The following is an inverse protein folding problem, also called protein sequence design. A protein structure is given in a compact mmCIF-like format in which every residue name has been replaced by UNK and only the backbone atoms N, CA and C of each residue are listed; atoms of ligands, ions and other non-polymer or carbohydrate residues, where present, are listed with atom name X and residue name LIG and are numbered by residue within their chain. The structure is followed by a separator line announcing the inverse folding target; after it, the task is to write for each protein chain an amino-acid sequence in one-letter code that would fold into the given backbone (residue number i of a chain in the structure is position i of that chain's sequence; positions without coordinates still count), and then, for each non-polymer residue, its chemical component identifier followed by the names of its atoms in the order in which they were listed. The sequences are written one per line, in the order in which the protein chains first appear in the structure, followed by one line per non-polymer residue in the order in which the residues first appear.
data_IF_907492917399
#
_entry.id   IF_907492917399
#
_cell.length_a   1.000
_cell.length_b   1.000
_cell.length_c   1.000
_cell.angle_alpha   90.00
_cell.angle_beta   90.00
_cell.angle_gamma   90.00
#
_symmetry.space_group_name_H-M   'P 1'
#
loop_
_entity.id
_entity.type
_entity.pdbx_description
1 polymer ?
#
# COMPACT_ATOMS: atom_id res chain seq x y z
N UNK A 1 -40.09 2.18 24.95
CA UNK A 1 -39.69 2.13 23.18
C UNK A 1 -40.31 2.25 22.78
N UNK A 2 -40.17 3.70 21.54
CA UNK A 2 -41.07 4.42 20.86
C UNK A 2 -41.10 3.46 19.47
N UNK A 3 -42.41 3.97 18.72
CA UNK A 3 -42.57 3.00 17.33
C UNK A 3 -41.52 3.69 16.82
N UNK A 4 -40.81 5.21 16.69
CA UNK A 4 -39.79 5.45 15.80
C UNK A 4 -38.50 4.45 16.22
N UNK A 5 -38.33 3.92 17.28
CA UNK A 5 -36.60 3.07 17.40
C UNK A 5 -37.39 1.31 17.18
N UNK A 6 -38.46 0.98 16.94
CA UNK A 6 -39.06 0.10 16.28
C UNK A 6 -38.54 -0.11 14.54
N UNK A 7 -39.12 0.91 14.10
CA UNK A 7 -38.88 0.85 12.62
C UNK A 7 -37.36 1.74 12.28
N UNK A 8 -36.22 2.16 13.25
CA UNK A 8 -35.05 2.27 12.82
C UNK A 8 -34.57 1.18 13.19
N UNK A 9 -34.93 0.06 14.25
CA UNK A 9 -34.26 -0.82 14.27
C UNK A 9 -34.78 -1.87 13.14
N UNK A 10 -35.63 -2.43 12.95
CA UNK A 10 -35.97 -3.13 11.40
C UNK A 10 -35.35 -2.01 10.04
N UNK A 11 -35.23 -1.21 10.01
CA UNK A 11 -34.64 -0.50 8.84
C UNK A 11 -33.07 -0.85 8.93
N UNK A 12 -32.67 -0.74 10.24
CA UNK A 12 -30.99 -1.27 10.04
C UNK A 12 -30.58 -2.98 9.61
N UNK A 13 -31.97 -3.94 10.35
CA UNK A 13 -31.74 -5.28 10.33
C UNK A 13 -32.18 -5.28 8.45
N UNK A 14 -33.33 -4.95 7.62
CA UNK A 14 -33.19 -4.67 6.21
C UNK A 14 -32.29 -4.62 5.71
N UNK A 15 -31.45 -3.64 5.87
CA UNK A 15 -29.99 -3.34 5.80
C UNK A 15 -28.99 -4.26 5.38
N UNK A 16 -28.77 -4.80 6.89
CA UNK A 16 -28.37 -5.91 6.97
C UNK A 16 -28.47 -7.03 6.46
N UNK A 17 -29.55 -7.10 6.37
CA UNK A 17 -30.26 -9.09 5.32
C UNK A 17 -29.51 -8.69 3.45
N UNK A 18 -30.10 -7.04 3.30
CA UNK A 18 -29.71 -6.43 1.96
C UNK A 18 -27.99 -6.50 1.32
N UNK A 19 -27.51 -6.44 2.21
CA UNK A 19 -25.65 -6.35 2.15
C UNK A 19 -25.76 -7.42 2.30
N UNK A 20 -25.90 -8.63 2.84
CA UNK A 20 -25.74 -10.07 2.71
C UNK A 20 -25.80 -11.02 1.63
N UNK A 21 -25.54 -10.69 0.30
CA UNK A 21 -25.65 -11.89 -0.91
C UNK A 21 -24.52 -12.92 -0.61
N UNK A 22 -24.91 -13.89 -0.82
CA UNK A 22 -24.29 -15.21 -0.32
C UNK A 22 -23.80 -15.47 -1.99
N UNK A 23 -22.61 -15.07 -2.32
CA UNK A 23 -22.47 -15.13 -3.93
C UNK A 23 -21.49 -16.54 -3.80
N UNK A 24 -21.98 -17.53 -4.56
CA UNK A 24 -21.93 -19.19 -4.04
C UNK A 24 -21.06 -18.87 -5.43
N UNK A 25 -21.06 -18.53 -6.69
CA UNK A 25 -20.09 -18.60 -7.46
C UNK A 25 -18.57 -18.30 -7.85
N UNK A 26 -18.29 -17.75 -6.58
CA UNK A 26 -16.97 -16.98 -6.67
C UNK A 26 -16.06 -17.95 -5.44
N UNK A 27 -15.34 -18.83 -6.03
CA UNK A 27 -14.72 -19.67 -5.60
C UNK A 27 -12.94 -19.49 -4.69
N UNK A 28 -13.94 -18.59 -3.75
CA UNK A 28 -12.92 -17.03 -2.91
C UNK A 28 -12.65 -18.30 -1.92
N UNK A 29 -12.79 -19.63 -0.98
CA UNK A 29 -12.67 -20.51 -0.88
C UNK A 29 -11.28 -20.81 -0.35
N UNK A 30 -10.79 -21.10 -1.54
CA UNK A 30 -8.82 -22.09 -1.36
C UNK A 30 -8.39 -20.36 -1.00
N UNK A 31 -8.20 -18.94 -1.56
CA UNK A 31 -7.96 -18.01 -1.29
C UNK A 31 -8.32 -17.56 0.50
N UNK A 32 -9.43 -17.67 0.82
CA UNK A 32 -9.71 -17.20 2.60
C UNK A 32 -8.93 -18.40 2.56
N UNK A 33 -8.49 -19.55 2.71
CA UNK A 33 -7.91 -20.74 3.62
C UNK A 33 -6.26 -20.18 3.19
N UNK A 34 -5.74 -19.94 2.15
CA UNK A 34 -4.50 -19.20 1.94
C UNK A 34 -4.12 -17.86 3.24
N UNK A 35 -4.88 -17.29 2.90
CA UNK A 35 -4.74 -15.92 3.97
C UNK A 35 -5.21 -16.63 5.08
N UNK A 36 -5.58 -17.27 5.84
CA UNK A 36 -5.93 -17.87 7.21
C UNK A 36 -4.52 -18.72 7.74
N UNK A 37 -4.14 -19.51 6.50
CA UNK A 37 -2.66 -20.31 6.91
C UNK A 37 -1.57 -19.19 6.61
N UNK A 38 -1.73 -17.91 5.90
CA UNK A 38 -0.92 -16.97 5.77
C UNK A 38 -1.06 -15.90 7.27
N UNK A 39 -1.80 -15.73 7.78
CA UNK A 39 -2.43 -14.78 8.79
C UNK A 39 -1.64 -15.64 9.97
N UNK A 40 -2.34 -17.03 10.38
CA UNK A 40 -1.98 -18.13 11.19
C UNK A 40 -0.46 -17.73 11.34
N UNK A 41 0.53 -18.08 10.53
CA UNK A 41 1.82 -17.54 10.56
C UNK A 41 1.97 -16.65 11.00
N UNK A 42 1.59 -15.31 10.19
CA UNK A 42 2.21 -14.32 11.25
C UNK A 42 1.46 -13.83 12.33
N UNK A 43 0.63 -14.45 12.68
CA UNK A 43 0.04 -14.19 14.31
C UNK A 43 1.25 -14.74 15.39
N UNK A 44 1.24 -15.88 14.88
CA UNK A 44 1.86 -16.86 15.99
C UNK A 44 3.30 -15.88 16.20
N UNK A 45 3.61 -15.55 14.71
CA UNK A 45 5.06 -15.02 14.68
C UNK A 45 5.22 -13.52 15.64
N UNK A 46 4.15 -12.91 15.39
CA UNK A 46 3.69 -11.71 16.19
C UNK A 46 3.86 -12.16 17.83
N UNK A 47 3.47 -12.83 18.38
CA UNK A 47 3.25 -13.35 19.91
C UNK A 47 4.46 -13.27 20.55
N UNK A 48 5.60 -14.10 19.31
CA UNK A 48 7.04 -14.61 19.47
C UNK A 48 7.46 -13.30 19.28
N UNK A 49 7.14 -12.56 18.51
CA UNK A 49 7.91 -10.73 19.21
C UNK A 49 7.52 -9.50 20.18
N UNK A 50 6.81 -10.34 20.41
CA UNK A 50 6.20 -9.58 21.53
C UNK A 50 6.61 -10.08 22.91
N UNK A 51 6.84 -11.36 23.12
CA UNK A 51 7.34 -12.18 24.21
C UNK A 51 8.78 -11.89 24.26
N UNK A 52 9.43 -12.00 23.04
CA UNK A 52 10.95 -11.99 23.16
C UNK A 52 11.45 -10.74 23.15
N UNK A 53 10.69 -9.91 22.06
CA UNK A 53 11.34 -8.20 22.10
C UNK A 53 11.55 -8.02 20.80
N UNK A 54 11.69 -6.87 20.01
CA UNK A 54 12.17 -6.34 19.02
C UNK A 54 13.49 -6.56 18.62
N UNK A 55 14.12 -6.31 19.42
CA UNK A 55 16.05 -5.81 19.73
C UNK A 55 16.43 -7.55 18.97
N UNK A 56 15.76 -8.77 19.44
CA UNK A 56 16.13 -9.92 19.77
C UNK A 56 15.59 -10.66 18.20
N UNK A 57 14.43 -10.17 17.61
CA UNK A 57 13.37 -10.92 16.75
C UNK A 57 13.95 -10.18 15.19
N UNK A 58 14.33 -9.02 15.30
CA UNK A 58 14.15 -8.05 13.86
C UNK A 58 15.93 -7.81 13.64
N UNK A 59 16.00 -7.65 12.16
CA UNK A 59 17.41 -7.89 11.91
C UNK A 59 17.77 -6.33 11.86
N UNK A 60 16.73 -4.99 11.93
CA UNK A 60 17.07 -3.78 12.17
C UNK A 60 18.52 -3.44 13.04
N UNK A 61 18.99 -2.32 12.64
CA UNK A 61 20.43 -2.38 13.54
C UNK A 61 20.62 -0.15 13.85
N UNK A 62 21.58 -0.19 14.31
CA UNK A 62 21.76 1.33 14.34
C UNK A 62 22.45 1.81 12.96
N UNK A 63 22.84 1.35 12.13
CA UNK A 63 23.02 1.40 11.03
C UNK A 63 21.79 1.91 9.94
N UNK A 64 20.99 0.60 9.79
CA UNK A 64 19.48 0.67 8.94
C UNK A 64 18.61 0.53 10.17
N UNK A 65 17.95 1.37 10.75
CA UNK A 65 16.66 1.50 11.98
C UNK A 65 15.72 0.82 11.00
N UNK A 66 15.51 1.49 9.72
CA UNK A 66 14.06 1.28 8.96
C UNK A 66 14.44 0.11 8.17
N UNK A 67 13.59 -1.45 8.38
CA UNK A 67 13.78 -2.37 7.71
C UNK A 67 12.54 -2.48 6.82
N UNK A 68 12.19 -4.05 6.66
CA UNK A 68 11.25 -4.50 6.13
C UNK A 68 10.01 -4.22 6.43
N UNK A 69 10.18 -3.88 7.52
CA UNK A 69 8.53 -3.79 8.02
C UNK A 69 7.89 -2.07 7.78
N UNK A 70 8.94 -1.69 7.90
CA UNK A 70 8.46 -0.02 7.59
C UNK A 70 8.53 -0.01 5.99
N UNK A 71 9.20 -0.18 4.93
CA UNK A 71 9.09 -1.10 3.58
C UNK A 71 7.68 -1.44 3.17
N UNK A 72 7.07 -2.20 3.88
CA UNK A 72 5.78 -3.50 3.93
C UNK A 72 4.29 -2.26 4.10
N UNK A 73 4.88 -1.60 5.42
CA UNK A 73 4.12 -0.41 5.89
C UNK A 73 3.63 0.17 4.91
N UNK A 74 4.67 1.23 4.01
CA UNK A 74 4.63 1.64 2.71
C UNK A 74 3.92 1.25 1.84
N UNK A 75 4.46 -0.07 1.23
CA UNK A 75 3.58 -0.93 0.86
C UNK A 75 2.30 -0.75 0.56
N UNK A 76 1.41 -1.27 1.98
CA UNK A 76 0.45 -1.41 2.04
C UNK A 76 -0.56 0.33 2.02
N UNK A 77 0.27 1.27 3.43
CA UNK A 77 -0.54 2.00 3.03
C UNK A 77 -0.55 3.05 1.74
N UNK A 78 0.35 3.28 0.71
CA UNK A 78 0.75 3.96 -0.28
C UNK A 78 -0.52 2.90 -1.52
N UNK A 79 -0.30 2.01 -1.48
CA UNK A 79 -1.13 1.14 -2.12
C UNK A 79 -2.97 1.34 -1.90
N UNK A 80 -3.20 1.78 -0.88
CA UNK A 80 -4.73 1.85 -0.40
C UNK A 80 -5.00 3.89 -0.57
N UNK A 81 -3.77 4.54 -0.37
CA UNK A 81 -4.22 5.90 -1.39
C UNK A 81 -3.91 5.63 -2.59
N UNK A 82 -3.60 5.43 -3.30
CA UNK A 82 -3.77 4.64 -4.70
C UNK A 82 -5.16 4.37 -5.14
N UNK A 83 -5.29 3.59 -4.59
CA UNK A 83 -7.20 2.97 -4.24
C UNK A 83 -7.96 4.19 -4.18
N UNK A 84 -8.18 5.12 -3.18
CA UNK A 84 -8.43 6.19 -2.81
C UNK A 84 -8.70 7.16 -3.80
N UNK A 85 -7.69 7.40 -4.29
CA UNK A 85 -6.92 8.51 -5.77
C UNK A 85 -8.24 7.91 -6.79
N UNK A 86 -8.20 6.75 -7.12
CA UNK A 86 -8.69 6.05 -8.11
C UNK A 86 -10.05 6.31 -7.88
N UNK A 87 -10.82 5.80 -6.83
CA UNK A 87 -12.14 5.84 -6.28
C UNK A 87 -12.28 7.58 -6.22
N UNK A 88 -11.81 8.08 -5.69
CA UNK A 88 -11.71 9.83 -5.77
C UNK A 88 -12.02 10.71 -7.38
N UNK A 89 -11.02 9.79 -8.53
CA UNK A 89 -11.60 9.87 -9.98
C UNK A 89 -13.07 10.08 -10.36
N UNK A 90 -13.33 8.69 -9.71
CA UNK A 90 -14.78 8.05 -10.27
C UNK A 90 -16.04 8.60 -9.32
N UNK A 91 -16.16 9.04 -7.65
CA UNK A 91 -16.41 9.47 -7.89
C UNK A 91 -17.06 11.21 -7.67
N UNK A 92 -15.56 11.74 -7.91
CA UNK A 92 -16.02 13.64 -7.71
C UNK A 92 -15.76 14.09 -8.98
N UNK A 93 -14.89 13.66 -9.77
CA UNK A 93 -14.71 13.76 -11.16
C UNK A 93 -15.57 13.17 -12.47
N UNK A 94 -16.29 12.22 -11.92
CA UNK A 94 -17.44 11.55 -12.71
C UNK A 94 -16.88 10.56 -14.10
N UNK A 95 -15.64 10.34 -13.98
CA UNK A 95 -15.02 9.01 -14.40
C UNK A 95 -16.19 7.26 -14.47
N UNK A 96 -16.77 7.67 -15.16
CA UNK A 96 -17.77 6.56 -15.15
C UNK A 96 -17.06 5.06 -15.04
N UNK A 97 -16.03 5.08 -15.64
CA UNK A 97 -14.97 3.53 -15.70
C UNK A 97 -14.46 3.43 -14.12
N UNK A 98 -14.48 4.39 -13.29
CA UNK A 98 -14.00 4.02 -12.04
C UNK A 98 -15.12 3.97 -10.94
N UNK A 99 -16.15 4.88 -11.51
CA UNK A 99 -17.70 4.68 -10.64
C UNK A 99 -18.07 3.52 -10.72
N UNK A 100 -18.13 2.76 -11.62
CA UNK A 100 -18.51 1.69 -11.85
C UNK A 100 -18.25 0.52 -10.65
N UNK A 101 -16.87 0.76 -10.72
CA UNK A 101 -16.36 -0.49 -9.32
C UNK A 101 -15.87 0.15 -7.96
N UNK A 102 -16.55 1.26 -7.46
CA UNK A 102 -16.34 2.19 -6.50
C UNK A 102 -16.40 1.21 -5.39
N UNK A 103 -17.43 0.45 -5.27
CA UNK A 103 -17.81 -0.18 -3.80
C UNK A 103 -16.39 -1.23 -3.78
N UNK A 104 -16.15 -1.77 -4.63
CA UNK A 104 -14.80 -3.09 -4.94
C UNK A 104 -13.16 -1.69 -4.48
N UNK A 105 -13.43 -0.72 -4.89
CA UNK A 105 -12.32 0.53 -4.90
C UNK A 105 -12.09 0.93 -2.89
N UNK A 106 -13.34 1.07 -2.65
CA UNK A 106 -13.43 1.73 -1.00
C UNK A 106 -13.31 0.22 -0.21
N UNK A 107 -13.76 -0.59 -0.09
CA UNK A 107 -13.57 -2.09 0.68
C UNK A 107 -12.10 -2.52 0.18
N UNK A 108 -11.65 -2.36 -0.84
CA UNK A 108 -10.18 -2.58 -0.72
C UNK A 108 -9.05 -1.83 -0.24
N UNK A 109 -9.35 -0.71 -0.11
CA UNK A 109 -8.17 0.77 0.15
C UNK A 109 -8.48 0.74 1.77
N UNK A 110 -9.78 0.65 2.03
CA UNK A 110 -10.24 0.09 3.75
C UNK A 110 -8.84 -1.14 4.38
N UNK A 111 -9.38 -1.64 3.69
CA UNK A 111 -8.35 -3.79 3.95
C UNK A 111 -6.90 -3.18 4.12
N UNK A 112 -6.41 -2.69 2.80
CA UNK A 112 -5.43 -2.46 2.39
C UNK A 112 -4.61 -1.47 3.49
N UNK A 113 -5.07 -0.60 3.97
CA UNK A 113 -5.05 0.87 4.97
C UNK A 113 -4.55 0.00 6.20
N UNK A 114 -5.77 -0.88 6.83
CA UNK A 114 -5.59 -1.67 8.24
C UNK A 114 -4.37 -2.48 8.09
N UNK A 115 -4.38 -3.19 6.89
CA UNK A 115 -2.83 -3.88 6.47
C UNK A 115 -1.67 -3.39 6.87
N UNK A 116 -1.63 -2.12 6.48
CA UNK A 116 -0.57 -1.17 6.58
C UNK A 116 -0.38 -1.02 8.00
N UNK A 117 -1.64 -0.58 9.14
CA UNK A 117 -1.40 -0.39 10.25
C UNK A 117 -0.62 -1.56 10.87
N UNK A 118 -1.40 -2.74 10.84
CA UNK A 118 -0.68 -3.88 11.19
C UNK A 118 0.90 -3.88 11.26
N UNK A 119 1.46 -3.25 10.26
CA UNK A 119 3.13 -3.60 9.95
C UNK A 119 3.38 -2.58 10.97
N UNK A 120 3.09 -1.09 10.80
CA UNK A 120 3.19 -0.15 11.63
C UNK A 120 3.39 -0.46 12.85
N UNK A 121 2.37 -1.32 13.99
CA UNK A 121 2.38 -1.52 14.66
C UNK A 121 3.30 -2.33 15.47
N UNK A 122 3.73 -3.24 14.73
CA UNK A 122 4.53 -4.78 14.88
C UNK A 122 5.94 -4.00 14.64
N UNK A 123 6.31 -2.48 14.15
CA UNK A 123 7.67 -2.36 13.91
C UNK A 123 7.61 -1.67 15.08
N UNK A 124 7.18 -0.90 15.57
CA UNK A 124 6.99 0.20 16.49
C UNK A 124 7.32 -0.80 18.36
N UNK A 125 8.56 -0.78 19.11
CA UNK A 125 8.34 -1.10 20.46
C UNK A 125 7.34 -0.87 21.57
N UNK A 126 6.85 0.43 21.13
CA UNK A 126 5.89 0.78 22.18
C UNK A 126 4.62 1.04 21.51
N UNK A 127 3.72 0.93 20.65
CA UNK A 127 3.03 0.91 20.02
C UNK A 127 1.64 2.08 20.79
N UNK A 128 1.24 1.47 21.68
CA UNK A 128 0.50 2.08 22.19
C UNK A 128 0.74 3.26 23.44
N UNK A 129 2.44 3.20 23.31
CA UNK A 129 3.03 4.28 24.45
C UNK A 129 3.16 5.75 23.03
N UNK A 130 3.82 5.22 21.91
CA UNK A 130 3.72 6.07 21.10
C UNK A 130 2.03 6.81 20.75
N UNK A 131 1.48 6.33 20.22
CA UNK A 131 -0.22 6.96 19.96
C UNK A 131 -0.38 7.73 21.62
N UNK A 132 -0.47 7.67 22.87
CA UNK A 132 -0.70 8.33 23.75
C UNK A 132 0.30 9.61 23.51
N UNK A 133 1.16 9.08 23.88
CA UNK A 133 2.64 10.25 23.84
C UNK A 133 2.23 11.26 22.77
N UNK A 134 1.85 10.88 21.40
CA UNK A 134 1.74 11.48 20.34
C UNK A 134 0.48 12.63 20.54
N UNK A 135 -0.20 12.25 21.08
CA UNK A 135 -1.63 13.03 21.38
C UNK A 135 -1.54 14.26 22.75
N UNK A 136 -0.71 13.73 23.67
CA UNK A 136 -0.56 14.25 24.82
C UNK A 136 0.48 15.24 25.06
N UNK A 137 1.60 15.20 23.73
CA UNK A 137 2.63 15.83 23.63
C UNK A 137 2.99 16.27 22.49
N UNK A 138 1.98 16.70 21.44
CA UNK A 138 2.44 16.62 19.80
C UNK A 138 3.61 17.95 19.46
N UNK A 139 4.66 17.47 18.66
CA UNK A 139 5.38 17.84 18.24
C UNK A 139 5.06 18.17 16.79
N UNK A 140 4.26 19.46 16.14
CA UNK A 140 3.94 19.49 15.61
C UNK A 140 5.07 19.99 14.21
N UNK A 141 6.16 20.22 14.80
CA UNK A 141 7.89 20.65 13.76
C UNK A 141 7.66 19.01 13.13
N UNK A 142 7.50 17.73 13.77
CA UNK A 142 7.96 16.18 13.17
C UNK A 142 7.20 15.58 12.15
N UNK A 143 7.42 15.50 11.27
CA UNK A 143 6.84 15.10 10.11
C UNK A 143 5.85 13.57 10.54
N UNK A 144 6.35 13.22 10.83
CA UNK A 144 6.06 11.76 11.63
C UNK A 144 4.42 12.02 12.62
N UNK A 145 4.45 13.05 12.72
CA UNK A 145 3.07 13.23 13.53
C UNK A 145 2.12 13.62 12.68
N UNK A 146 2.41 13.95 11.78
CA UNK A 146 1.23 14.40 10.42
C UNK A 146 1.03 13.33 9.88
N UNK A 147 2.20 12.51 9.45
CA UNK A 147 1.87 11.08 8.54
C UNK A 147 1.09 10.47 9.73
N UNK A 148 0.94 10.22 11.06
CA UNK A 148 -0.36 9.25 12.00
C UNK A 148 -1.67 10.43 11.89
N UNK A 149 -1.36 11.77 11.81
CA UNK A 149 -3.13 12.31 11.68
C UNK A 149 -3.40 12.33 10.68
N UNK A 150 -2.72 12.52 8.89
CA UNK A 150 -3.27 12.12 8.03
C UNK A 150 -4.07 11.02 7.69
N UNK A 151 -3.28 9.52 8.27
CA UNK A 151 -3.83 8.09 7.84
C UNK A 151 -5.09 8.04 8.78
N UNK A 152 -4.61 8.50 10.15
CA UNK A 152 -5.98 8.48 10.86
C UNK A 152 -7.32 9.42 10.47
N UNK A 153 -6.93 9.93 9.72
CA UNK A 153 -8.38 11.21 8.97
C UNK A 153 -8.64 10.17 8.18
N UNK A 154 -7.90 9.60 7.07
CA UNK A 154 -8.21 8.89 5.72
C UNK A 154 -8.34 7.62 6.60
N UNK A 155 -8.86 6.83 7.48
CA UNK A 155 -9.58 5.65 7.67
C UNK A 155 -10.41 6.01 7.81
N UNK A 156 -11.01 7.43 8.79
CA UNK A 156 -12.34 8.08 8.96
C UNK A 156 -13.14 7.91 8.20
N UNK A 157 -12.64 8.60 6.94
CA UNK A 157 -13.13 9.33 5.56
C UNK A 157 -13.28 7.62 4.84
N UNK A 158 -12.84 6.69 4.89
CA UNK A 158 -12.94 5.64 4.31
C UNK A 158 -14.18 4.53 4.80
N UNK A 159 -14.25 4.43 6.29
CA UNK A 159 -15.41 4.05 7.05
C UNK A 159 -16.75 4.93 6.67
N UNK A 160 -16.40 6.35 6.72
CA UNK A 160 -17.78 6.64 6.02
C UNK A 160 -18.34 6.78 4.74
N UNK A 161 -16.94 6.22 3.76
CA UNK A 161 -16.98 6.14 2.48
C UNK A 161 -17.95 4.59 2.61
N UNK A 162 -17.20 3.90 3.00
CA UNK A 162 -18.00 2.31 3.29
C UNK A 162 -19.50 2.70 3.19
N UNK A 163 -19.81 2.91 4.65
CA UNK A 163 -21.31 3.16 5.29
C UNK A 163 -22.20 3.78 3.89
N UNK A 164 -21.51 5.16 2.93
CA UNK A 164 -22.53 5.58 1.99
C UNK A 164 -22.40 4.69 0.82
N UNK A 165 -21.41 4.10 0.56
CA UNK A 165 -21.53 3.07 -0.47
C UNK A 165 -22.25 1.91 -0.49
N UNK A 166 -22.48 1.29 1.14
CA UNK A 166 -23.41 0.40 1.19
C UNK A 166 -24.98 0.49 1.93
N UNK A 167 -25.69 1.95 1.90
CA UNK A 167 -26.59 2.07 2.58
C UNK A 167 -27.46 1.49 1.41
N UNK A 168 -28.95 1.02 1.78
CA UNK A 168 -29.83 0.14 1.23
C UNK A 168 -30.47 1.02 0.45
N UNK A 169 -31.01 2.26 0.49
CA UNK A 169 -31.49 3.52 0.09
C UNK A 169 -31.36 4.86 -0.26
N UNK A 170 -30.04 5.04 -0.56
CA UNK A 170 -29.36 6.01 -0.96
C UNK A 170 -30.47 7.16 -1.72
N UNK A 171 -30.18 8.38 -1.17
CA UNK A 171 -30.93 9.43 -1.40
C UNK A 171 -29.82 10.15 -2.56
N UNK A 172 -30.32 11.31 -2.85
CA UNK A 172 -29.50 12.07 -4.18
C UNK A 172 -28.74 12.75 -3.31
N UNK A 173 -28.86 13.29 -1.75
CA UNK A 173 -27.88 14.09 -0.91
C UNK A 173 -26.85 12.98 -0.12
N UNK A 174 -27.18 11.53 -0.24
CA UNK A 174 -26.13 10.46 0.17
C UNK A 174 -25.29 9.77 -1.14
N UNK A 175 -25.58 10.69 -2.23
CA UNK A 175 -24.42 10.25 -3.46
C UNK A 175 -23.62 11.67 -3.59
N UNK A 176 -24.32 12.61 -3.09
CA UNK A 176 -23.41 13.96 -3.62
C UNK A 176 -22.14 14.06 -1.75
N UNK A 177 -23.03 13.55 -1.04
CA UNK A 177 -22.11 12.97 0.06
C UNK A 177 -21.17 12.51 -0.29
N UNK A 178 -21.14 11.09 -0.90
CA UNK A 178 -19.93 9.90 -1.24
C UNK A 178 -19.22 10.74 -2.08
N UNK A 179 -19.43 11.29 -3.38
CA UNK A 179 -18.77 12.01 -4.11
C UNK A 179 -17.62 12.85 -3.41
N UNK A 180 -18.11 13.61 -2.43
CA UNK A 180 -17.29 14.71 -1.29
C UNK A 180 -16.45 14.18 -0.53
N UNK A 181 -16.78 12.63 -0.23
CA UNK A 181 -16.08 12.12 0.59
C UNK A 181 -14.92 11.11 -0.15
N UNK A 182 -15.18 10.92 -1.33
CA UNK A 182 -14.04 10.01 -1.86
C UNK A 182 -13.05 11.49 -2.80
N UNK A 183 -13.70 12.77 -2.94
CA UNK A 183 -12.49 13.66 -3.08
C UNK A 183 -12.02 13.85 -2.22
N UNK A 184 -12.53 14.09 -0.77
CA UNK A 184 -11.78 14.07 0.60
C UNK A 184 -10.61 13.14 1.03
N UNK A 185 -11.15 11.82 0.55
CA UNK A 185 -10.65 10.32 0.86
C UNK A 185 -8.82 10.66 -0.37
N UNK A 186 -9.14 11.15 -1.70
CA UNK A 186 -7.89 11.55 -2.51
C UNK A 186 -6.86 12.55 -2.26
N UNK A 187 -7.84 13.23 -1.01
CA UNK A 187 -7.04 14.50 -1.32
C UNK A 187 -6.20 14.23 0.30
N UNK A 188 -6.73 13.76 1.15
CA UNK A 188 -5.99 13.32 2.41
C UNK A 188 -5.07 12.02 2.48
N UNK A 189 -5.70 11.30 1.73
CA UNK A 189 -4.53 9.60 1.22
C UNK A 189 -3.43 10.64 0.65
N UNK A 190 -3.81 11.67 -0.57
CA UNK A 190 -2.57 11.92 -1.20
C UNK A 190 -1.18 12.81 -0.21
N UNK A 191 -1.77 13.31 0.52
CA UNK A 191 -1.42 14.48 1.23
C UNK A 191 -0.75 13.18 2.30
N UNK A 192 -1.40 12.41 2.94
CA UNK A 192 -1.15 11.41 3.88
C UNK A 192 0.48 10.89 3.21
N UNK A 193 0.15 10.06 2.15
CA UNK A 193 1.76 9.28 0.97
C UNK A 193 2.45 10.25 0.78
N UNK A 194 2.26 11.98 0.49
CA UNK A 194 3.48 12.79 0.25
C UNK A 194 3.94 12.90 1.67
N UNK A 195 3.43 13.36 2.52
CA UNK A 195 3.95 12.98 4.13
C UNK A 195 4.77 11.86 4.38
N UNK A 196 4.79 10.64 3.74
CA UNK A 196 5.19 9.89 4.77
C UNK A 196 6.71 9.73 3.45
N UNK A 197 6.36 9.89 2.09
CA UNK A 197 7.53 10.71 1.50
C UNK A 197 8.52 11.72 2.19
N UNK A 198 7.74 12.33 2.96
CA UNK A 198 8.46 13.49 3.81
C UNK A 198 9.63 13.51 4.70
N UNK A 199 8.65 12.21 5.68
CA UNK A 199 9.30 11.94 6.48
C UNK A 199 10.70 11.75 6.42
N UNK A 200 11.07 10.46 5.25
CA UNK A 200 12.10 10.44 4.57
C UNK A 200 13.07 11.66 4.00
N UNK A 201 12.38 12.10 3.18
CA UNK A 201 12.86 13.47 2.33
C UNK A 201 13.26 14.55 3.39
N UNK A 202 12.65 14.68 4.62
CA UNK A 202 13.21 15.82 5.38
C UNK A 202 15.00 15.00 5.90
N UNK A 203 15.27 14.31 5.37
CA UNK A 203 16.42 13.58 6.26
C UNK A 203 17.89 13.78 5.55
N UNK A 204 18.15 15.35 5.88
CA UNK A 204 19.35 15.72 5.14
C UNK A 204 20.98 14.90 5.35
N UNK A 205 20.82 14.11 6.55
CA UNK A 205 21.89 13.27 6.48
C UNK A 205 22.48 11.94 5.64
N UNK A 206 20.87 11.74 5.01
CA UNK A 206 20.43 10.66 4.23
C UNK A 206 20.12 11.06 2.62
N UNK A 207 21.09 11.43 1.91
CA UNK A 207 21.16 12.40 0.67
C UNK A 207 20.21 11.58 -0.32
N UNK A 208 20.32 10.07 -0.34
CA UNK A 208 19.45 9.44 -1.15
C UNK A 208 18.08 9.39 -1.13
N UNK A 209 17.69 9.58 -0.05
CA UNK A 209 16.24 9.84 0.75
C UNK A 209 15.96 11.31 0.76
N UNK A 210 16.75 12.32 1.28
CA UNK A 210 16.58 13.46 0.79
C UNK A 210 16.09 14.15 -0.22
N UNK A 211 15.15 15.29 0.02
CA UNK A 211 14.53 16.39 -1.01
C UNK A 211 13.11 16.12 -1.21
N UNK A 212 12.72 16.20 -2.43
CA UNK A 212 11.00 16.22 -3.17
C UNK A 212 10.82 15.24 -3.74
N UNK A 213 11.99 14.07 -4.21
CA UNK A 213 12.09 12.78 -5.26
C UNK A 213 10.97 12.02 -4.73
N UNK A 214 11.38 11.54 -3.55
CA UNK A 214 10.91 10.53 -2.65
C UNK A 214 9.23 10.44 -2.86
N UNK A 215 8.67 11.44 -2.27
CA UNK A 215 7.38 12.41 -1.64
C UNK A 215 6.39 11.70 -3.17
N UNK A 216 7.29 12.66 -4.02
CA UNK A 216 6.43 12.66 -5.43
C UNK A 216 6.38 11.17 -6.06
N UNK A 217 7.58 10.57 -5.35
CA UNK A 217 7.82 9.39 -6.26
C UNK A 217 6.66 8.33 -5.77
N UNK A 218 6.46 8.21 -4.11
CA UNK A 218 5.31 7.47 -3.54
C UNK A 218 3.71 7.58 -4.03
N UNK A 219 3.83 9.31 -4.20
CA UNK A 219 2.34 8.95 -4.62
C UNK A 219 2.38 8.74 -6.28
N UNK A 220 2.90 8.37 -7.25
CA UNK A 220 2.81 8.07 -8.56
C UNK A 220 2.88 6.87 -8.30
N UNK A 221 3.73 6.26 -7.84
CA UNK A 221 3.69 4.65 -7.23
C UNK A 221 2.49 3.97 -6.70
N UNK A 222 1.84 4.62 -5.85
CA UNK A 222 0.84 4.46 -4.88
C UNK A 222 -0.38 4.01 -6.10
N UNK A 223 -1.01 5.52 -6.98
CA UNK A 223 -1.74 5.15 -7.98
C UNK A 223 -1.37 4.22 -8.69
N UNK A 224 -0.22 3.86 -9.19
CA UNK A 224 -0.04 2.74 -10.03
C UNK A 224 -0.48 1.47 -9.33
N UNK A 225 0.26 1.45 -8.27
CA UNK A 225 -0.46 0.06 -7.26
C UNK A 225 -1.72 0.28 -6.98
N UNK A 226 -2.59 1.03 -6.58
CA UNK A 226 -3.84 0.92 -6.59
C UNK A 226 -4.95 0.43 -8.06
N UNK A 227 -3.70 0.61 -9.07
CA UNK A 227 -4.36 0.37 -10.42
C UNK A 227 -3.93 -1.31 -11.16
N UNK A 228 -2.86 -1.63 -10.08
CA UNK A 228 -2.46 -3.26 -10.17
C UNK A 228 -3.31 -3.48 -9.86
N UNK A 229 -3.18 -3.35 -8.43
CA UNK A 229 -4.25 -4.54 -7.42
C UNK A 229 -5.65 -4.33 -7.73
N UNK A 230 -6.09 -3.45 -8.51
CA UNK A 230 -8.22 -3.34 -8.50
C UNK A 230 -7.33 -4.55 -9.72
N UNK A 231 -6.54 -4.29 -11.22
CA UNK A 231 -6.76 -5.31 -11.98
C UNK A 231 -6.79 -6.55 -11.47
N UNK A 232 -5.88 -6.77 -11.09
CA UNK A 232 -5.58 -8.35 -10.38
C UNK A 232 -6.76 -9.07 -9.56
N UNK A 233 -7.34 -8.11 -8.66
CA UNK A 233 -8.37 -8.51 -7.41
C UNK A 233 -9.87 -8.76 -8.77
N UNK A 234 -10.27 -7.98 -9.71
CA UNK A 234 -11.24 -7.89 -10.44
C UNK A 234 -11.13 -9.59 -11.09
N UNK A 235 -9.85 -9.91 -11.51
CA UNK A 235 -9.54 -11.11 -12.53
C UNK A 235 -9.83 -11.87 -11.64
N UNK A 236 -9.41 -12.03 -10.44
CA UNK A 236 -9.77 -13.26 -9.75
C UNK A 236 -11.05 -13.22 -8.93
N UNK A 237 -11.80 -11.83 -9.16
CA UNK A 237 -13.70 -12.61 -8.80
C UNK A 237 -14.17 -12.77 -9.75
N UNK A 238 -13.40 -12.43 -11.16
CA UNK A 238 -14.20 -12.71 -12.07
C UNK A 238 -13.85 -14.49 -13.02
N UNK A 239 -12.96 -14.87 -12.13
CA UNK A 239 -12.43 -16.11 -12.84
C UNK A 239 -11.60 -16.31 -14.20
N UNK A 240 -10.93 -14.63 -14.13
CA UNK A 240 -10.18 -14.46 -15.37
C UNK A 240 -11.28 -13.76 -16.59
N UNK A 241 -12.87 -14.10 -16.51
CA UNK A 241 -13.46 -13.80 -17.50
C UNK A 241 -14.57 -12.57 -17.46
N UNK A 242 -13.87 -11.39 -17.31
CA UNK A 242 -14.62 -10.34 -17.24
C UNK A 242 -15.53 -9.43 -18.06
N UNK A 243 -16.45 -9.39 -17.23
CA UNK A 243 -18.00 -8.76 -18.03
C UNK A 243 -17.46 -8.04 -18.96
N UNK A 244 -18.69 -7.45 -20.22
CA UNK A 244 -18.17 -6.39 -20.78
C UNK A 244 -18.28 -5.03 -20.72
N UNK A 245 -19.26 -5.26 -19.74
CA UNK A 245 -19.36 -3.84 -18.79
C UNK A 245 -18.12 -3.24 -18.07
N UNK A 246 -17.65 -4.15 -17.58
CA UNK A 246 -15.94 -3.78 -17.14
C UNK A 246 -14.77 -3.83 -17.71
N UNK A 247 -14.59 -3.98 -18.94
CA UNK A 247 -13.58 -4.21 -19.85
C UNK A 247 -12.99 -2.76 -19.95
N UNK A 248 -14.51 -1.31 -20.21
CA UNK A 248 -13.20 0.01 -19.81
C UNK A 248 -12.96 -0.06 -19.17
N UNK A 249 -13.32 -0.39 -17.40
CA UNK A 249 -12.87 -0.02 -16.66
C UNK A 249 -11.12 -0.75 -16.39
N UNK A 250 -11.20 -1.89 -16.97
CA UNK A 250 -9.74 -2.47 -16.87
C UNK A 250 -8.95 -2.01 -18.11
N UNK A 251 -9.56 -1.28 -19.18
CA UNK A 251 -8.26 -0.59 -19.96
C UNK A 251 -8.30 0.51 -19.40
N UNK A 252 -8.82 1.46 -19.42
CA UNK A 252 -8.57 2.50 -18.26
C UNK A 252 -7.27 1.86 -17.14
N UNK A 253 -7.47 1.39 -16.22
CA UNK A 253 -6.46 0.88 -14.88
C UNK A 253 -5.54 0.39 -15.75
N UNK A 254 -5.33 -0.23 -16.50
CA UNK A 254 -4.11 -0.53 -17.62
C UNK A 254 -3.78 0.64 -18.04
N UNK A 255 -4.28 1.60 -18.53
CA UNK A 255 -3.22 3.02 -19.50
C UNK A 255 -2.88 3.56 -17.83
N UNK A 256 -3.66 4.14 -16.66
CA UNK A 256 -3.13 4.29 -15.61
C UNK A 256 -2.14 3.65 -14.79
N UNK A 257 -1.77 2.46 -14.83
CA UNK A 257 -0.36 1.68 -14.65
C UNK A 257 0.37 1.87 -15.54
N UNK A 258 0.39 1.20 -17.09
CA UNK A 258 1.50 1.69 -17.97
C UNK A 258 2.35 3.28 -17.84
N UNK A 259 1.05 4.18 -18.20
CA UNK A 259 1.40 5.57 -17.51
C UNK A 259 2.29 5.90 -16.40
N UNK A 260 1.61 5.41 -15.32
CA UNK A 260 2.59 5.61 -13.96
C UNK A 260 3.50 4.73 -13.86
N UNK A 261 4.13 3.66 -14.31
CA UNK A 261 5.12 3.23 -14.52
C UNK A 261 6.13 3.64 -15.31
N UNK A 262 5.69 4.65 -16.26
CA UNK A 262 6.78 5.18 -17.51
C UNK A 262 7.09 6.50 -16.36
N UNK A 263 6.14 6.67 -16.10
CA UNK A 263 6.43 8.13 -14.82
C UNK A 263 7.58 7.64 -14.09
N UNK A 264 7.18 6.34 -13.30
CA UNK A 264 8.30 6.48 -12.53
C UNK A 264 9.78 5.44 -12.52
N UNK A 265 9.66 5.40 -13.82
CA UNK A 265 10.78 4.50 -14.91
C UNK A 265 11.51 6.37 -14.85
N UNK A 266 11.15 7.61 -15.37
CA UNK A 266 11.26 8.80 -15.89
C UNK A 266 12.44 9.20 -14.35
N UNK A 267 11.66 9.30 -13.32
CA UNK A 267 11.93 9.41 -11.92
C UNK A 267 13.44 8.36 -11.85
N UNK A 268 13.27 7.61 -11.59
CA UNK A 268 14.71 6.44 -11.66
C UNK A 268 15.58 7.33 -12.38
N UNK A 269 15.59 7.30 -14.00
CA UNK A 269 16.26 7.24 -14.02
C UNK A 269 16.94 8.96 -13.99
N UNK A 270 16.55 10.01 -13.74
CA UNK A 270 16.76 11.54 -12.94
C UNK A 270 17.63 11.09 -11.82
N UNK A 271 16.40 10.21 -10.83
CA UNK A 271 17.81 10.02 -9.55
C UNK A 271 19.04 9.16 -10.04
N UNK A 272 19.19 8.45 -10.79
CA UNK A 272 20.59 7.57 -10.73
C UNK A 272 21.50 8.61 -11.67
N UNK A 273 20.75 9.13 -12.53
CA UNK A 273 22.20 10.11 -13.50
C UNK A 273 22.50 10.95 -12.42
N UNK A 274 21.77 11.83 -11.62
CA UNK A 274 21.69 13.11 -10.80
C UNK A 274 22.99 12.34 -9.84
N UNK A 275 22.98 11.04 -9.05
CA UNK A 275 23.60 10.53 -7.93
C UNK A 275 25.39 9.94 -8.66
N UNK A 276 25.21 9.53 -9.62
CA UNK A 276 26.21 8.75 -10.51
C UNK A 276 26.91 10.12 -11.38
N UNK A 277 26.47 11.02 -11.33
CA UNK A 277 27.41 12.12 -12.02
C UNK A 277 27.41 12.99 -11.24
N UNK A 278 26.77 13.27 -10.30
CA UNK A 278 27.19 14.78 -9.16
C UNK A 278 28.12 13.60 -8.21
N UNK A 279 27.68 12.58 -8.07
CA UNK A 279 28.66 11.75 -6.92
C UNK A 279 28.44 12.48 -5.14
N UNK A 280 27.08 12.82 -4.82
CA UNK A 280 26.82 13.35 -3.44
C UNK A 280 27.46 12.30 -2.63
N UNK A 281 28.07 12.48 -1.42
CA UNK A 281 28.38 11.39 -0.68
C UNK A 281 27.34 10.62 0.42
N UNK A 282 27.19 9.55 -0.10
CA UNK A 282 25.59 8.67 0.60
C UNK A 282 24.94 8.65 -0.72
N UNK A 283 24.64 9.35 -1.60
CA UNK A 283 23.90 9.11 -2.45
C UNK A 283 24.50 8.08 -3.26
N UNK A 284 25.72 8.83 -4.13
CA UNK A 284 26.45 7.66 -5.08
C UNK A 284 26.40 5.85 -4.22
N UNK A 285 27.18 6.27 -3.40
CA UNK A 285 27.13 4.84 -2.05
C UNK A 285 25.57 4.25 -2.55
N UNK A 286 24.83 4.77 -2.58
CA UNK A 286 23.36 4.03 -2.16
C UNK A 286 22.79 3.38 -3.60
N UNK A 287 23.55 4.33 -5.05
CA UNK A 287 22.72 4.35 -6.21
C UNK A 287 23.66 2.89 -6.58
N UNK A 288 25.36 3.14 -6.30
CA UNK A 288 25.81 1.57 -6.39
C UNK A 288 25.40 0.33 -5.73
N UNK A 289 24.91 0.98 -4.92
CA UNK A 289 24.39 -0.64 -3.47
C UNK A 289 23.29 -1.17 -4.20
N UNK A 290 22.63 -0.59 -4.99
CA UNK A 290 21.36 -1.29 -5.89
C UNK A 290 21.88 -1.54 -7.30
N UNK A 291 22.48 -0.86 -7.85
CA UNK A 291 22.67 -1.48 -9.49
C UNK A 291 23.57 -2.48 -9.29
N UNK A 292 24.81 -2.54 -8.55
CA UNK A 292 26.21 -3.41 -8.79
C UNK A 292 26.66 -3.84 -7.03
N UNK A 293 25.82 -3.35 -6.28
CA UNK A 293 26.24 -3.82 -4.81
C UNK A 293 25.50 -4.91 -3.96
N UNK A 294 25.24 -5.39 -3.19
CA UNK A 294 24.38 -5.69 -1.86
C UNK A 294 22.90 -5.69 -2.55
N UNK A 295 22.31 -5.31 -3.12
CA UNK A 295 21.20 -4.91 -3.46
C UNK A 295 20.78 -5.25 -4.83
N UNK A 296 21.76 -5.44 -5.81
CA UNK A 296 21.84 -5.55 -7.34
C UNK A 296 20.76 -5.99 -7.85
N UNK A 297 20.90 -8.01 -7.31
CA UNK A 297 19.91 -9.13 -7.41
C UNK A 297 18.23 -8.43 -7.18
N UNK A 298 18.02 -7.67 -6.60
CA UNK A 298 16.63 -7.22 -5.49
C UNK A 298 16.40 -6.38 -6.21
N UNK A 299 17.07 -5.26 -6.95
CA UNK A 299 17.15 -3.99 -7.92
C UNK A 299 17.10 -4.58 -9.65
N UNK A 300 17.88 -5.26 -9.94
CA UNK A 300 16.95 -5.59 -11.36
C UNK A 300 16.19 -6.97 -11.59
N UNK A 301 16.26 -7.95 -10.43
CA UNK A 301 15.13 -9.26 -10.94
C UNK A 301 13.50 -8.55 -10.22
N UNK A 302 13.95 -7.71 -9.07
CA UNK A 302 12.48 -7.60 -8.07
C UNK A 302 12.16 -6.07 -7.94
N UNK A 303 12.97 -5.13 -8.88
CA UNK A 303 12.35 -3.96 -8.84
C UNK A 303 12.39 -3.82 -10.70
N UNK A 304 13.43 -3.97 -11.70
CA UNK A 304 13.14 -3.63 -12.80
C UNK A 304 12.64 -4.56 -13.86
N UNK A 305 12.80 -6.40 -13.51
CA UNK A 305 12.07 -7.06 -13.96
C UNK A 305 10.55 -7.60 -13.82
N UNK A 306 10.22 -7.31 -12.58
CA UNK A 306 9.19 -7.47 -11.91
C UNK A 306 8.00 -6.37 -11.80
N UNK A 307 8.65 -5.23 -11.33
CA UNK A 307 7.60 -4.19 -11.57
C UNK A 307 7.92 -2.96 -12.64
N UNK A 308 8.58 -3.45 -13.32
CA UNK A 308 8.58 -2.79 -14.57
C UNK A 308 8.65 -3.68 -16.25
N UNK A 309 10.17 -4.01 -16.41
CA UNK A 309 9.61 -4.99 -18.08
C UNK A 309 8.53 -5.50 -17.92
N UNK A 310 8.62 -6.84 -17.42
CA UNK A 310 7.35 -7.60 -17.66
C UNK A 310 6.16 -6.82 -17.48
N UNK A 311 5.78 -6.14 -16.78
CA UNK A 311 4.17 -5.58 -16.57
C UNK A 311 3.94 -4.83 -17.77
N UNK A 312 5.02 -3.54 -17.94
CA UNK A 312 4.62 -3.44 -19.43
C UNK A 312 4.56 -4.22 -20.59
N UNK A 313 5.84 -5.13 -20.49
CA UNK A 313 4.86 -5.83 -21.95
C UNK A 313 4.15 -6.53 -21.97
N UNK A 314 3.07 -7.05 -20.76
CA UNK A 314 1.73 -7.49 -20.66
C UNK A 314 0.97 -6.42 -21.74
N UNK A 315 1.20 -5.32 -20.57
CA UNK A 315 0.48 -4.13 -21.15
C UNK A 315 -0.12 -3.86 -22.38
N UNK A 316 1.19 -3.46 -22.67
CA UNK A 316 1.43 -3.27 -24.22
C UNK A 316 1.10 -4.75 -25.49
N UNK A 317 1.75 -5.95 -24.89
CA UNK A 317 1.08 -6.92 -25.79
C UNK A 317 -0.59 -7.72 -25.46
N UNK A 318 -0.79 -6.72 -24.69
CA UNK A 318 -2.94 -7.31 -24.26
C UNK A 318 -3.37 -7.26 -25.11
N UNK A 319 -3.78 -6.55 -26.15
CA UNK A 319 -5.03 -5.95 -26.80
C UNK A 319 -5.91 -5.76 -26.90
N UNK A 320 -6.42 -5.72 -25.13
CA UNK A 320 -7.57 -5.54 -24.61
C UNK A 320 -7.73 -6.74 -23.97
N UNK A 321 -6.84 -8.03 -23.90
CA UNK A 321 -6.84 -9.13 -23.08
C UNK A 321 -7.25 -8.65 -21.31
N UNK A 322 -7.80 -8.53 -21.09
CA UNK A 322 -8.10 -8.41 -19.39
C UNK A 322 -7.07 -8.99 -18.54
N UNK A 323 -7.18 -10.54 -19.07
CA UNK A 323 -6.09 -11.74 -18.04
C UNK A 323 -4.85 -11.12 -18.03
N UNK A 324 -4.17 -10.58 -19.14
CA UNK A 324 -2.92 -10.22 -19.68
C UNK A 324 -2.87 -8.70 -18.20
N UNK A 325 -3.89 -7.96 -17.89
CA UNK A 325 -3.99 -7.08 -17.03
C UNK A 325 -4.07 -7.32 -15.58
N UNK A 326 -4.98 -8.74 -15.30
CA UNK A 326 -4.68 -9.22 -13.97
C UNK A 326 -3.09 -9.63 -13.87
N UNK A 327 -2.34 -10.72 -14.72
CA UNK A 327 -1.09 -11.25 -14.66
C UNK A 327 -0.46 -10.22 -14.29
N UNK A 328 -0.72 -8.78 -14.85
CA UNK A 328 0.67 -7.75 -14.66
C UNK A 328 0.29 -7.02 -14.22
N UNK A 329 -1.00 -7.01 -13.25
CA UNK A 329 -0.90 -6.65 -11.83
C UNK A 329 -0.19 -7.45 -10.72
N UNK A 330 -0.19 -8.90 -10.74
CA UNK A 330 0.58 -9.44 -9.87
C UNK A 330 1.88 -9.71 -9.84
N UNK A 331 2.28 -9.50 -10.76
CA UNK A 331 3.66 -9.09 -11.38
C UNK A 331 4.19 -7.86 -10.57
N UNK A 332 3.70 -6.98 -11.16
CA UNK A 332 3.97 -5.47 -10.38
C UNK A 332 3.42 -5.77 -8.70
N UNK A 333 2.68 -6.26 -7.97
CA UNK A 333 2.78 -6.13 -7.02
C UNK A 333 3.63 -6.81 -6.30
N UNK A 334 3.99 -7.76 -6.58
CA UNK A 334 5.27 -8.62 -6.24
C UNK A 334 6.80 -7.86 -6.39
N UNK A 335 6.77 -7.21 -7.42
CA UNK A 335 7.83 -6.08 -8.01
C UNK A 335 8.34 -4.65 -7.05
N UNK A 336 6.69 -4.52 -6.69
CA UNK A 336 6.73 -2.80 -5.85
C UNK A 336 7.12 -3.50 -4.04
N UNK A 337 6.56 -5.16 -3.51
CA UNK A 337 7.45 -4.95 -2.74
C UNK A 337 9.11 -4.29 -2.65
N UNK A 338 9.81 -4.88 -3.79
CA UNK A 338 11.10 -4.98 -3.37
C UNK A 338 11.35 -3.30 -3.87
N UNK A 339 10.95 -2.30 -4.77
CA UNK A 339 10.67 -1.04 -4.99
C UNK A 339 10.63 0.00 -3.32
N UNK A 340 9.86 -0.02 -2.11
CA UNK A 340 9.52 0.22 -1.50
C UNK A 340 10.67 -0.44 -0.41
N UNK A 341 10.90 -1.37 -0.11
CA UNK A 341 12.07 -2.15 0.42
C UNK A 341 12.92 -1.91 0.58
N UNK A 342 13.82 -1.65 -0.92
CA UNK A 342 15.41 -1.60 -1.87
C UNK A 342 15.18 0.25 -1.51
N UNK A 343 14.22 1.32 -1.58
CA UNK A 343 14.50 2.73 -1.84
C UNK A 343 14.59 2.85 -0.43
N UNK A 344 14.04 2.00 0.93
CA UNK A 344 13.95 2.93 2.00
C UNK A 344 15.91 2.03 2.86
N UNK A 345 15.97 0.87 2.36
CA UNK A 345 17.21 0.40 2.80
C UNK A 345 18.34 1.20 2.08
N UNK A 346 18.44 1.04 0.87
CA UNK A 346 19.54 1.80 -0.14
C UNK A 346 20.30 3.17 0.48
N UNK A 347 18.78 3.63 1.13
CA UNK A 347 19.89 5.18 1.11
C UNK A 347 19.90 5.15 2.99
N UNK A 348 19.90 4.16 3.53
CA UNK A 348 20.69 4.06 4.92
C UNK A 348 21.88 3.20 5.00
N UNK A 349 22.05 2.41 3.91
CA UNK A 349 23.44 1.35 3.49
C UNK A 349 24.57 2.36 3.69
N UNK A 350 25.08 3.38 3.11
CA UNK A 350 26.24 4.30 3.51
C UNK A 350 26.17 4.46 5.12
N UNK A 351 27.42 4.03 5.40
CA UNK A 351 27.97 4.51 7.14
C UNK A 351 28.04 6.06 7.23
N UNK A 352 27.61 6.69 7.67
CA UNK A 352 27.90 7.75 8.27
C UNK A 352 29.01 8.45 9.31
N UNK A 353 29.06 7.02 9.88
CA UNK A 353 30.92 7.27 10.94
C UNK A 353 31.14 6.18 10.67
N UNK A 354 32.74 6.60 10.56
CA UNK A 354 33.76 5.42 10.49
C UNK A 354 34.29 5.58 12.16
N UNK A 355 33.80 4.62 12.60
CA UNK A 355 34.35 4.82 14.06
C UNK A 355 36.04 4.19 14.38
N UNK A 356 36.70 5.61 14.46
CA UNK A 356 37.65 5.51 15.15
C UNK A 356 38.81 4.97 15.87
N UNK A 357 37.37 4.11 17.17
CA UNK A 357 37.88 3.47 18.20
C UNK A 357 38.05 1.93 17.94
N UNK A 358 37.84 1.30 17.05
CA UNK A 358 37.66 0.24 16.63
C UNK A 358 36.30 -0.83 17.14
N UNK A 359 35.71 -0.41 17.80
CA UNK A 359 34.37 -0.52 17.93
C UNK A 359 33.40 -0.67 16.57
N UNK A 360 33.40 -1.95 16.18
CA UNK A 360 33.18 -2.23 14.52
C UNK A 360 31.49 -2.08 14.33
N UNK A 361 32.03 -0.35 13.63
CA UNK A 361 30.71 -0.87 12.80
C UNK A 361 30.71 -1.53 12.13
N UNK A 362 29.37 -2.35 11.57
CA UNK A 362 29.63 -3.31 11.02
C UNK A 362 29.22 -3.26 9.23
N UNK A 363 30.28 -2.85 9.02
CA UNK A 363 30.57 -2.03 7.96
C UNK A 363 30.85 -3.33 7.11
N UNK A 364 30.27 -3.84 5.88
CA UNK A 364 30.79 -4.53 4.76
C UNK A 364 31.57 -3.75 4.22
N UNK A 365 32.38 -5.09 2.94
CA UNK A 365 33.32 -4.49 1.71
C UNK A 365 32.95 -2.96 1.56
N UNK A 366 33.75 -2.15 1.61
CA UNK A 366 32.96 -0.89 0.58
C UNK A 366 32.41 -0.05 1.87
N UNK A 367 32.48 -0.08 3.30
CA UNK A 367 32.05 0.57 3.53
C UNK A 367 30.49 0.93 3.75
N UNK A 368 29.80 0.13 3.51
CA UNK A 368 28.28 -0.23 3.22
C UNK A 368 27.86 -1.39 4.72
N UNK A 369 26.70 -0.51 5.41
CA UNK A 369 26.29 -1.44 6.12
C UNK A 369 25.14 -2.74 5.62
N UNK A 370 25.37 -3.96 6.30
CA UNK A 370 24.56 -4.77 5.99
C UNK A 370 22.81 -5.03 6.79
N UNK A 371 21.92 -5.49 5.58
CA UNK A 371 20.86 -5.81 6.20
C UNK A 371 20.04 -6.91 5.49
N UNK A 372 19.83 -7.86 6.14
CA UNK A 372 19.02 -8.89 5.21
C UNK A 372 17.39 -9.18 6.22
N UNK A 373 16.09 -9.17 5.99
CA UNK A 373 15.29 -9.04 6.47
C UNK A 373 15.53 -10.83 7.42
N UNK A 374 14.86 -10.34 8.07
CA UNK A 374 14.81 -11.27 9.36
C UNK A 374 13.18 -12.67 9.22
N UNK A 375 13.40 -13.24 9.28
CA UNK A 375 12.36 -14.77 9.62
C UNK A 375 10.90 -13.65 10.13
N UNK A 376 11.24 -13.39 11.37
CA UNK A 376 10.28 -12.79 11.98
C UNK A 376 9.95 -11.74 11.50
N UNK A 377 10.57 -10.56 10.50
CA UNK A 377 9.78 -9.63 9.68
C UNK A 377 9.40 -9.84 8.31
N UNK A 378 9.71 -11.46 7.89
CA UNK A 378 8.48 -12.18 6.51
C UNK A 378 7.31 -12.77 7.40
N UNK A 379 7.42 -13.03 8.70
CA UNK A 379 6.10 -13.32 9.17
C UNK A 379 4.87 -11.82 9.86
N UNK A 380 5.33 -11.51 10.33
CA UNK A 380 4.44 -9.80 10.04
C UNK A 380 4.08 -9.84 8.77
N UNK A 381 5.01 -9.28 7.71
CA UNK A 381 4.82 -9.26 6.25
C UNK A 381 3.41 -10.17 6.13
N UNK A 382 3.87 -11.71 5.94
CA UNK A 382 2.54 -12.38 5.98
C UNK A 382 1.58 -12.34 6.41
N UNK A 383 1.49 -11.75 7.93
CA UNK A 383 -0.13 -11.38 8.83
C UNK A 383 -0.43 -10.29 8.08
N UNK A 384 -0.12 -9.21 7.46
CA UNK A 384 -0.59 -7.94 6.66
C UNK A 384 -1.54 -8.49 5.29
N UNK A 385 -0.62 -9.71 4.36
CA UNK A 385 -0.96 -10.07 3.51
C UNK A 385 -2.63 -10.88 3.59
N UNK A 386 -1.94 -11.82 4.29
CA UNK A 386 -3.26 -12.93 4.55
C UNK A 386 -4.59 -11.95 5.65
N UNK A 387 -4.35 -11.40 6.56
CA UNK A 387 -5.35 -10.43 7.06
C UNK A 387 -6.14 -9.68 5.85
N UNK A 388 -5.23 -9.03 5.17
CA UNK A 388 -6.04 -8.47 3.92
C UNK A 388 -6.50 -9.61 2.78
N UNK A 389 -6.48 -10.63 2.37
CA UNK A 389 -6.86 -11.79 1.59
C UNK A 389 -8.03 -11.97 2.43
N UNK A 390 -8.33 -12.58 3.37
CA UNK A 390 -9.11 -13.16 3.87
C UNK A 390 -10.23 -12.23 4.57
N UNK A 391 -10.25 -10.97 4.73
CA UNK A 391 -11.18 -9.66 4.78
C UNK A 391 -11.38 -9.47 3.29
N UNK A 392 -10.55 -9.48 2.54
CA UNK A 392 -11.03 -9.13 1.00
C UNK A 392 -12.28 -10.27 0.76
N UNK A 393 -11.25 -11.32 0.37
CA UNK A 393 -12.66 -12.83 -0.04
C UNK A 393 -13.71 -12.48 0.72
N UNK A 394 -13.69 -12.47 1.94
CA UNK A 394 -14.93 -12.80 2.69
C UNK A 394 -15.72 -11.79 2.24
N UNK A 395 -15.03 -10.14 2.60
CA UNK A 395 -16.53 -8.86 1.75
C UNK A 395 -17.08 -9.47 -0.10
N UNK A 396 -16.03 -10.27 -0.71
CA UNK A 396 -16.62 -10.62 -1.98
C UNK A 396 -17.57 -11.51 -2.53
N UNK A 397 -17.50 -12.29 -0.86
CA UNK A 397 -18.08 -13.63 -0.68
C UNK A 397 -19.94 -13.08 -0.12
N UNK A 398 -19.45 -12.29 0.76
CA UNK A 398 -20.90 -12.03 1.79
C UNK A 398 -21.24 -10.51 1.24
N UNK A 399 -20.59 -9.34 0.53
CA UNK A 399 -21.33 -7.97 0.43
C UNK A 399 -20.99 -8.22 -1.48
N UNK A 400 -22.11 -7.45 -1.44
CA UNK A 400 -22.38 -6.95 -3.15
C UNK A 400 -21.65 -5.82 -3.36
N UNK A 401 -20.49 -6.89 -3.86
CA UNK A 401 -19.14 -6.14 -4.97
C UNK A 401 -19.57 -5.86 -6.36
N UNK A 402 -20.36 -6.76 -7.00
CA UNK A 402 -20.70 -6.93 -8.02
C UNK A 402 -21.54 -5.86 -8.76
N UNK A 403 -22.26 -5.27 -8.15
CA UNK A 403 -23.18 -4.36 -8.84
C UNK A 403 -22.72 -3.24 -8.76
N UNK A 404 -22.79 -2.76 -10.55
CA UNK A 404 -22.04 -0.93 -11.07
C UNK A 404 -22.97 -0.46 -10.09
N UNK A 405 -22.15 1.01 -9.66
CA UNK A 405 -22.73 1.86 -8.76
C UNK A 405 -23.41 2.82 -9.87
N UNK A 406 -24.17 3.12 -10.54
CA UNK A 406 -25.20 4.21 -11.60
C UNK A 406 -25.81 5.46 -10.37
N UNK A 407 -24.36 6.29 -10.83
CA UNK A 407 -24.49 7.98 -10.81
C UNK A 407 -25.19 8.54 -11.04
#
# INVERSE_FOLDING_TARGET
MSAQDTETKQGIISTIKGLITFNKDIPVMPLILIGLVLAGIGAVTAVIVLVKGHEQMYAVNREVPWGMLIGTYAYFVITSTGLAFIGGLGHAFGFENFAKIGRRIVVLATLVLLAGFTQILMELGHPIRMIIWMMLSPNFAAPILWMGVFYSIELVILALELYYAFKAHPTEKDHRTAAMLGFAAMVVGTLATSNLGFVFGSLTARPWLYGVHFPLFLVVSGITAGAALLMLVHNIAYRFSIPEEFKPSMNALAKLMGGGIGIMMLMYVWKFLTSIFTQPAGSYESAMALIAGPLAANFWIGEMLLAVIIPLLLLVTAKGNTKRYGIAGLVFMIGLYFTRVNYIVAGQMPVMRVATDGSGVHANVNGLAIYSPSIAEWGIFLLGIGAAMVLYFSAEKFLDLKTPEHH
#
